data_IF_528909041303
#
_entry.id   IF_528909041303
#
_cell.length_a   1.000
_cell.length_b   1.000
_cell.length_c   1.000
_cell.angle_alpha   90.00
_cell.angle_beta   90.00
_cell.angle_gamma   90.00
#
_symmetry.space_group_name_H-M   'P 1'
#
loop_
_entity.id
_entity.type
_entity.pdbx_description
1 polymer ?
#
# COMPACT_ATOMS: atom_id res chain seq x y z
N UNK A 1 -19.04 2.08 -13.22
CA UNK A 1 -17.55 1.38 -13.08
C UNK A 1 -16.90 1.69 -11.73
N UNK A 2 -16.84 0.52 -10.95
CA UNK A 2 -15.94 0.89 -10.14
C UNK A 2 -14.47 1.19 -10.23
N UNK A 3 -13.46 2.40 -9.78
CA UNK A 3 -12.49 2.87 -10.26
C UNK A 3 -11.80 2.82 -8.49
N UNK A 4 -11.36 2.34 -7.62
CA UNK A 4 -10.68 2.39 -6.63
C UNK A 4 -8.85 2.50 -7.49
N UNK A 5 -8.23 3.73 -7.05
CA UNK A 5 -7.29 4.14 -7.08
C UNK A 5 -6.58 4.06 -5.68
N UNK A 6 -5.47 3.31 -5.49
CA UNK A 6 -4.85 3.35 -4.12
C UNK A 6 -3.58 3.89 -3.90
N UNK A 7 -4.07 4.89 -3.18
CA UNK A 7 -2.58 6.01 -2.68
C UNK A 7 -1.88 5.09 -1.98
N UNK A 8 -0.50 5.07 -2.34
CA UNK A 8 0.46 5.42 -0.66
C UNK A 8 0.68 6.27 0.13
N UNK A 9 0.47 6.10 1.26
CA UNK A 9 1.22 6.87 2.21
C UNK A 9 2.03 7.78 1.92
N UNK A 10 1.93 8.94 2.41
CA UNK A 10 3.04 9.88 2.99
C UNK A 10 4.17 9.42 3.39
N UNK A 11 5.40 10.34 3.01
CA UNK A 11 6.88 9.64 3.19
C UNK A 11 7.12 9.64 5.32
N UNK A 12 7.19 8.86 5.67
CA UNK A 12 7.81 8.77 6.89
C UNK A 12 9.25 9.20 7.52
N UNK A 13 9.93 9.03 8.43
CA UNK A 13 11.06 9.51 8.79
C UNK A 13 12.26 8.20 8.68
N UNK A 14 11.33 6.97 8.38
CA UNK A 14 12.35 5.78 8.48
C UNK A 14 12.49 5.61 6.93
N UNK A 15 13.73 4.86 6.71
CA UNK A 15 13.97 4.90 5.10
C UNK A 15 12.93 3.78 4.53
N UNK A 16 12.64 3.85 3.48
CA UNK A 16 12.20 2.59 2.93
C UNK A 16 12.85 1.26 3.02
N UNK A 17 12.70 0.81 3.77
CA UNK A 17 13.01 -0.42 3.89
C UNK A 17 12.55 -1.63 3.80
N UNK A 18 12.29 -2.84 3.35
CA UNK A 18 11.13 -3.76 3.79
C UNK A 18 10.90 -4.14 5.12
N UNK A 19 12.04 -4.11 5.74
CA UNK A 19 11.63 -4.05 7.45
C UNK A 19 10.62 -2.67 7.46
N UNK A 20 9.33 -3.14 7.98
CA UNK A 20 8.27 -1.95 8.23
C UNK A 20 9.13 -1.24 9.03
N UNK A 21 8.64 0.43 9.07
CA UNK A 21 8.92 0.58 10.47
C UNK A 21 7.65 0.47 11.69
N UNK A 22 8.22 0.96 12.79
CA UNK A 22 6.93 1.07 13.68
C UNK A 22 6.16 2.05 13.02
N UNK A 23 4.58 1.87 13.17
CA UNK A 23 3.66 2.89 13.68
C UNK A 23 4.03 4.54 13.24
N UNK A 24 5.13 5.20 12.33
CA UNK A 24 5.48 6.02 12.19
C UNK A 24 4.57 7.51 11.59
N UNK A 25 5.10 8.48 12.31
CA UNK A 25 3.76 9.38 11.40
C UNK A 25 4.48 9.92 10.28
N UNK A 26 3.43 10.79 9.52
CA UNK A 26 4.16 11.02 8.33
C UNK A 26 5.27 12.42 8.63
N UNK A 27 6.14 12.90 7.73
CA UNK A 27 7.11 13.66 8.18
C UNK A 27 6.40 14.76 8.03
N UNK A 28 6.91 16.23 8.72
CA UNK A 28 6.26 17.44 9.15
C UNK A 28 6.50 17.93 7.79
N UNK A 29 6.86 17.81 6.76
CA UNK A 29 7.40 18.18 5.34
C UNK A 29 6.22 17.66 4.36
N UNK A 30 6.14 16.63 4.37
CA UNK A 30 5.16 15.89 3.53
C UNK A 30 3.48 16.19 4.17
N UNK A 31 3.07 15.97 5.26
CA UNK A 31 1.79 16.64 5.88
C UNK A 31 1.60 17.91 5.44
N UNK A 32 2.54 19.33 5.60
CA UNK A 32 2.09 20.10 5.21
C UNK A 32 1.97 20.38 3.21
N UNK A 33 2.42 19.81 2.77
CA UNK A 33 2.08 19.56 1.27
C UNK A 33 0.85 18.64 0.78
N UNK A 34 0.42 17.61 1.67
CA UNK A 34 -1.15 16.95 1.31
C UNK A 34 -2.20 17.96 0.97
N UNK A 35 -2.38 19.30 1.41
CA UNK A 35 -3.86 19.65 1.40
C UNK A 35 -3.80 20.21 -0.13
N UNK A 36 -2.69 20.80 -0.24
CA UNK A 36 -2.60 21.31 -1.76
C UNK A 36 -2.70 20.11 -2.60
N UNK A 37 -1.90 18.86 -2.28
CA UNK A 37 -2.05 17.75 -3.41
C UNK A 37 -4.16 17.45 -3.50
N UNK A 38 -4.74 17.49 -2.82
CA UNK A 38 -5.70 17.28 -2.24
C UNK A 38 -6.31 17.54 -3.87
N UNK A 39 -6.34 18.24 -4.43
CA UNK A 39 -6.75 19.25 -5.24
C UNK A 39 -6.69 18.44 -6.77
N UNK A 40 -5.75 17.97 -6.88
CA UNK A 40 -5.07 16.99 -7.94
C UNK A 40 -6.05 15.83 -8.06
N UNK A 41 -6.68 14.90 -6.51
CA UNK A 41 -7.58 13.98 -6.72
C UNK A 41 -8.76 14.44 -6.96
N UNK A 42 -9.05 13.37 -8.21
CA UNK A 42 -10.49 13.14 -8.12
C UNK A 42 -11.40 13.27 -7.04
N UNK A 43 -12.39 13.45 -7.16
CA UNK A 43 -13.40 13.90 -5.84
C UNK A 43 -14.09 12.02 -6.12
N UNK A 44 -13.76 11.25 -4.85
CA UNK A 44 -14.27 10.46 -4.40
C UNK A 44 -15.70 10.15 -4.10
N UNK A 45 -16.39 8.87 -4.26
CA UNK A 45 -17.63 8.69 -3.55
C UNK A 45 -17.41 7.74 -2.01
N UNK A 46 -16.35 7.57 -2.06
CA UNK A 46 -16.07 6.71 -1.13
C UNK A 46 -14.19 6.36 -0.63
N UNK A 47 -14.28 6.79 0.54
CA UNK A 47 -12.46 6.45 0.94
C UNK A 47 -12.08 5.44 2.37
N UNK A 48 -11.24 4.95 1.91
CA UNK A 48 -10.71 3.69 2.78
C UNK A 48 -9.16 3.98 3.42
N UNK A 49 -9.13 4.11 4.38
CA UNK A 49 -7.70 4.14 4.90
C UNK A 49 -7.29 2.91 5.63
N UNK A 50 -5.99 1.92 5.27
CA UNK A 50 -5.20 1.60 6.26
C UNK A 50 -5.36 2.04 7.84
N UNK A 51 -5.06 1.54 8.94
CA UNK A 51 -5.47 1.69 10.77
C UNK A 51 -4.26 2.25 10.59
N UNK A 52 -3.15 1.84 9.97
CA UNK A 52 -1.91 2.75 10.22
C UNK A 52 -1.63 4.12 10.22
N UNK A 53 -0.54 4.35 11.15
CA UNK A 53 -0.81 6.04 11.61
C UNK A 53 -0.94 6.83 10.15
N UNK A 54 0.10 6.49 9.68
CA UNK A 54 1.26 7.47 8.54
C UNK A 54 -0.47 7.59 7.58
N UNK A 55 -0.82 6.25 7.40
CA UNK A 55 -1.70 6.32 6.48
C UNK A 55 -3.19 6.93 6.78
N UNK A 56 -3.45 7.15 8.07
CA UNK A 56 -4.48 8.38 8.70
C UNK A 56 -4.39 9.46 8.45
N UNK A 57 -2.90 9.97 8.59
CA UNK A 57 -2.80 11.31 8.47
C UNK A 57 -2.76 11.66 7.34
N UNK A 58 -2.06 10.84 6.22
CA UNK A 58 -2.19 11.18 4.96
C UNK A 58 -3.88 11.26 4.22
N UNK A 59 -4.89 10.19 4.92
CA UNK A 59 -6.22 10.55 4.36
C UNK A 59 -7.05 11.34 5.20
N UNK A 60 -6.55 12.17 6.11
CA UNK A 60 -7.30 12.84 6.84
C UNK A 60 -6.73 14.45 6.41
N UNK A 61 -5.03 14.45 6.11
CA UNK A 61 -4.39 15.96 5.58
C UNK A 61 -4.94 15.75 3.94
N UNK A 62 -5.69 15.16 3.29
CA UNK A 62 -6.36 14.87 1.59
C UNK A 62 -7.33 15.39 1.93
N UNK A 63 -8.27 15.48 3.34
CA UNK A 63 -10.25 15.81 3.22
C UNK A 63 -10.29 14.68 3.07
N UNK A 64 -9.46 13.52 3.59
CA UNK A 64 -10.71 12.35 3.30
C UNK A 64 -11.69 11.73 4.03
N UNK A 65 -12.56 11.98 4.02
CA UNK A 65 -13.60 11.08 5.19
C UNK A 65 -13.56 9.41 4.76
N UNK A 66 -12.39 9.10 5.04
CA UNK A 66 -11.85 7.43 4.81
C UNK A 66 -12.28 6.43 6.44
N UNK A 67 -12.87 5.52 5.88
CA UNK A 67 -13.05 4.26 6.47
C UNK A 67 -12.04 3.56 7.13
N UNK A 68 -11.81 3.20 8.28
CA UNK A 68 -10.40 2.14 8.44
C UNK A 68 -10.79 0.95 8.10
N UNK A 69 -9.97 0.15 7.56
CA UNK A 69 -9.98 -1.42 7.55
C UNK A 69 -8.78 -2.07 7.33
N UNK A 70 -8.67 -3.51 8.13
CA UNK A 70 -7.58 -4.02 8.56
C UNK A 70 -6.87 -4.26 6.73
N UNK A 71 -7.77 -4.81 6.25
CA UNK A 71 -7.62 -5.01 4.52
C UNK A 71 -6.78 -3.95 4.02
N UNK A 72 -6.23 -2.98 4.40
CA UNK A 72 -5.35 -1.79 3.50
C UNK A 72 -4.10 -1.97 4.78
N UNK A 73 -4.19 -2.63 5.73
CA UNK A 73 -2.51 -2.86 6.68
C UNK A 73 -1.49 -3.00 5.46
N UNK A 74 -0.38 -2.54 6.35
CA UNK A 74 0.97 -3.08 5.89
C UNK A 74 1.02 -4.16 6.29
N UNK A 75 2.42 -5.06 5.30
CA UNK A 75 2.62 -6.20 5.78
C UNK A 75 3.14 -6.03 7.03
N UNK A 76 2.67 -7.38 7.89
CA UNK A 76 2.90 -7.68 9.35
C UNK A 76 4.16 -7.95 9.35
N UNK A 77 5.85 -7.76 9.49
CA UNK A 77 6.91 -8.03 9.53
C UNK A 77 7.19 -8.16 11.00
N UNK A 78 6.13 -8.62 12.14
CA UNK A 78 6.41 -9.50 13.38
C UNK A 78 7.55 -8.76 13.90
N UNK A 79 8.65 -9.42 14.24
CA UNK A 79 10.05 -9.01 15.26
C UNK A 79 10.70 -8.23 14.38
N UNK A 80 10.94 -8.54 12.88
CA UNK A 80 11.65 -7.39 12.23
C UNK A 80 11.31 -6.00 12.21
N UNK A 81 9.71 -5.90 12.36
CA UNK A 81 9.35 -4.37 12.82
C UNK A 81 10.22 -2.97 13.51
N UNK A 82 10.82 -2.42 12.90
CA UNK A 82 11.44 -1.31 13.39
C UNK A 82 13.23 -1.83 12.94
N UNK A 83 13.50 -2.79 12.16
CA UNK A 83 14.83 -3.21 11.97
C UNK A 83 15.08 -2.98 10.24
N UNK A 84 16.11 -2.32 10.41
CA UNK A 84 16.80 -1.71 9.20
C UNK A 84 16.85 -3.44 8.26
N UNK A 85 16.94 -3.21 6.98
CA UNK A 85 17.35 -4.82 6.25
C UNK A 85 18.59 -4.75 6.11
N UNK A 86 19.50 -4.11 6.11
CA UNK A 86 20.95 -4.66 6.68
C UNK A 86 21.53 -5.22 7.61
N UNK A 87 20.69 -4.94 8.80
CA UNK A 87 20.44 -5.50 10.23
C UNK A 87 20.19 -7.05 10.43
N UNK A 88 18.77 -7.22 9.69
CA UNK A 88 18.53 -8.51 9.24
C UNK A 88 18.92 -9.08 8.42
N UNK A 89 19.72 -8.54 7.21
CA UNK A 89 20.54 -9.19 6.23
C UNK A 89 22.13 -10.01 7.33
N UNK A 90 22.43 -9.31 8.44
CA UNK A 90 23.67 -9.65 9.51
C UNK A 90 22.91 -10.69 10.41
N UNK A 91 21.70 -10.28 11.00
CA UNK A 91 21.14 -10.96 12.11
C UNK A 91 20.78 -12.36 11.84
N UNK A 92 19.72 -12.37 10.80
CA UNK A 92 19.13 -13.54 10.53
C UNK A 92 19.36 -13.41 9.00
N UNK A 93 20.27 -13.52 8.23
CA UNK A 93 20.91 -14.18 6.62
C UNK A 93 19.58 -14.82 6.33
N UNK A 94 19.52 -16.07 7.20
CA UNK A 94 18.81 -17.71 5.89
C UNK A 94 17.33 -17.31 6.11
N UNK A 95 16.70 -16.62 7.42
CA UNK A 95 15.45 -16.08 6.97
C UNK A 95 15.06 -15.13 6.68
N UNK A 96 15.90 -14.35 6.34
CA UNK A 96 15.96 -12.95 4.69
C UNK A 96 15.44 -13.94 3.73
N UNK A 97 16.39 -15.00 3.51
CA UNK A 97 16.31 -15.47 2.14
C UNK A 97 15.07 -16.26 2.08
N UNK A 98 14.79 -16.96 2.98
CA UNK A 98 13.33 -17.57 3.07
C UNK A 98 12.07 -16.51 2.54
N UNK A 99 12.84 -15.52 3.29
CA UNK A 99 11.11 -14.54 3.29
C UNK A 99 11.09 -14.15 1.90
N UNK A 100 12.41 -13.79 1.09
CA UNK A 100 12.82 -13.07 -0.15
C UNK A 100 11.99 -14.36 -1.15
N UNK A 101 12.47 -15.71 -1.24
CA UNK A 101 12.42 -16.62 -1.66
C UNK A 101 10.66 -17.48 -1.70
N UNK A 102 10.33 -17.59 -0.90
CA UNK A 102 9.12 -18.36 -0.28
C UNK A 102 8.12 -17.22 -0.02
N UNK A 103 6.79 -17.21 -0.38
CA UNK A 103 5.49 -16.38 -0.76
C UNK A 103 4.86 -16.71 0.44
N UNK A 104 4.85 -18.01 1.01
CA UNK A 104 4.40 -18.84 2.29
C UNK A 104 5.10 -18.48 3.11
N UNK A 105 6.23 -17.98 3.47
CA UNK A 105 7.00 -17.84 4.44
C UNK A 105 7.00 -16.45 5.35
N UNK A 106 6.77 -17.02 6.82
CA UNK A 106 6.69 -15.63 7.63
C UNK A 106 7.54 -15.94 8.90
N UNK A 107 9.35 -15.92 8.33
CA UNK A 107 10.07 -16.49 9.64
C UNK A 107 9.86 -15.56 10.49
N UNK A 108 9.83 -14.10 10.32
CA UNK A 108 9.75 -13.05 11.37
C UNK A 108 8.41 -12.90 12.28
N UNK A 109 7.47 -14.08 12.17
CA UNK A 109 6.69 -14.65 12.57
C UNK A 109 5.83 -13.55 12.90
N UNK A 110 5.48 -12.27 11.70
CA UNK A 110 4.82 -11.62 11.41
C UNK A 110 3.31 -12.52 10.07
N UNK A 111 3.11 -11.48 8.67
CA UNK A 111 2.39 -12.06 7.97
C UNK A 111 3.28 -12.56 6.47
N UNK A 112 2.63 -13.69 5.90
CA UNK A 112 3.39 -13.91 4.85
C UNK A 112 2.80 -13.06 3.85
N UNK A 113 3.45 -13.07 2.67
CA UNK A 113 3.38 -12.48 1.53
C UNK A 113 2.17 -13.10 0.61
N UNK A 114 1.87 -14.71 1.28
CA UNK A 114 0.62 -15.09 0.31
C UNK A 114 -0.50 -14.95 1.24
N UNK A 115 -0.41 -14.77 2.51
CA UNK A 115 -1.56 -13.92 3.30
C UNK A 115 -2.17 -12.48 3.12
N UNK A 116 -0.81 -11.87 3.11
CA UNK A 116 -1.21 -10.54 2.45
C UNK A 116 -1.67 -10.54 1.45
N UNK A 117 -1.43 -11.81 0.07
CA UNK A 117 -2.70 -11.56 -1.26
C UNK A 117 -4.02 -12.09 -0.97
N UNK A 118 -3.96 -12.98 -0.41
CA UNK A 118 -5.37 -13.27 0.06
C UNK A 118 -6.09 -12.30 0.77
N UNK A 119 -5.67 -11.46 1.63
CA UNK A 119 -6.97 -10.26 2.56
C UNK A 119 -6.82 -9.11 1.01
N UNK A 120 -6.02 -8.71 0.28
CA UNK A 120 -6.14 -7.81 -0.66
C UNK A 120 -6.99 -8.39 -1.96
N UNK A 121 -7.35 -9.66 -2.36
CA UNK A 121 -7.60 -10.46 -3.27
C UNK A 121 -9.12 -10.04 -2.64
N UNK A 122 -9.75 -10.55 -1.81
CA UNK A 122 -10.45 -10.44 -0.73
C UNK A 122 -11.38 -9.03 -0.63
N UNK A 123 -10.41 -7.82 0.04
CA UNK A 123 -10.89 -6.39 -0.75
C UNK A 123 -11.49 -6.29 -1.84
N UNK A 124 -10.11 -6.56 -2.75
CA UNK A 124 -10.75 -6.05 -4.14
C UNK A 124 -12.12 -6.88 -4.80
N UNK A 125 -12.28 -7.74 -4.25
CA UNK A 125 -13.58 -8.91 -4.55
C UNK A 125 -14.72 -7.50 -4.21
N UNK A 126 -14.66 -7.75 -2.96
CA UNK A 126 -15.54 -7.18 -2.27
C UNK A 126 -16.44 -5.22 -2.67
N UNK A 127 -14.73 -4.85 -3.60
CA UNK A 127 -14.85 -3.43 -4.45
C UNK A 127 -15.92 -3.78 -5.73
N UNK A 128 -15.52 -5.21 -5.87
CA UNK A 128 -16.41 -4.83 -7.78
C UNK A 128 -17.35 -4.68 -7.75
N UNK A 129 -18.85 -4.59 -6.72
CA UNK A 129 -19.82 -4.16 -6.53
C UNK A 129 -19.99 -2.52 -6.02
N UNK A 130 -18.87 -2.10 -6.35
CA UNK A 130 -18.82 -0.66 -5.69
C UNK A 130 -19.28 0.31 -7.01
N UNK A 131 -20.50 1.03 -6.30
CA UNK A 131 -20.63 1.75 -7.51
C UNK A 131 -19.51 3.68 -6.87
N UNK A 132 -19.56 4.23 -7.98
CA UNK A 132 -19.34 5.37 -8.19
C UNK A 132 -17.42 5.03 -7.72
N UNK A 133 -16.43 6.11 -7.62
CA UNK A 133 -15.22 6.18 -7.36
C UNK A 133 -15.05 6.13 -6.01
N UNK A 134 -14.00 5.29 -5.53
CA UNK A 134 -13.40 4.76 -4.71
C UNK A 134 -11.71 5.19 -4.49
N UNK A 135 -11.15 6.01 -3.26
CA UNK A 135 -9.99 6.22 -3.39
C UNK A 135 -9.22 4.97 -1.67
N UNK A 136 -8.50 4.64 -1.80
CA UNK A 136 -7.93 3.79 -0.47
C UNK A 136 -6.80 4.67 -0.38
N UNK A 137 -6.35 4.46 0.76
CA UNK A 137 -5.01 5.35 1.13
C UNK A 137 -3.91 3.88 1.74
N UNK A 138 -2.85 3.82 1.72
CA UNK A 138 -2.46 2.13 1.94
C UNK A 138 -1.30 2.16 1.70
N UNK A 139 -0.21 0.97 1.82
CA UNK A 139 1.05 1.19 1.35
C UNK A 139 1.73 0.04 0.56
N UNK A 140 3.27 0.48 0.42
CA UNK A 140 3.69 0.02 -1.23
C UNK A 140 3.17 -1.36 -1.03
N UNK A 141 3.39 -2.50 -0.08
CA UNK A 141 3.27 -3.85 -0.16
C UNK A 141 1.79 -3.99 -0.59
N UNK A 142 1.02 -3.37 -0.24
CA UNK A 142 -0.45 -3.71 -0.81
C UNK A 142 -0.65 -3.08 -1.86
N UNK A 143 0.13 -2.47 -2.64
CA UNK A 143 -0.20 -1.91 -4.05
C UNK A 143 0.69 -3.22 -4.56
N UNK A 144 1.57 -3.34 -4.35
CA UNK A 144 2.64 -4.39 -5.01
C UNK A 144 1.46 -5.39 -5.21
N UNK A 145 1.19 -6.06 -4.49
CA UNK A 145 -0.02 -6.75 -4.17
C UNK A 145 -0.97 -7.27 -5.12
N UNK A 146 -1.59 -5.78 -4.76
CA UNK A 146 -2.95 -5.01 -5.94
C UNK A 146 -2.57 -5.15 -7.26
N UNK A 147 -1.50 -4.98 -7.47
CA UNK A 147 -1.46 -4.86 -8.95
C UNK A 147 -0.65 -6.13 -9.59
N UNK A 148 -0.21 -6.94 -8.70
CA UNK A 148 0.41 -8.55 -8.97
C UNK A 148 -1.13 -9.29 -9.32
N UNK A 149 -2.19 -9.03 -8.47
CA UNK A 149 -3.67 -10.01 -8.66
C UNK A 149 -4.06 -8.96 -9.95
N UNK A 150 -3.74 -8.06 -10.14
CA UNK A 150 -4.84 -7.75 -11.40
C UNK A 150 -4.07 -7.68 -12.69
N UNK A 151 -2.51 -8.12 -12.73
CA UNK A 151 -2.04 -8.25 -13.54
C UNK A 151 -1.41 -9.56 -13.50
N UNK A 152 -2.19 -10.67 -13.09
CA UNK A 152 -2.02 -11.87 -12.91
C UNK A 152 -0.54 -12.43 -12.98
N UNK A 153 -0.08 -11.42 -12.45
CA UNK A 153 1.82 -11.79 -12.39
C UNK A 153 2.32 -13.06 -11.35
N UNK A 154 2.98 -13.53 -11.61
CA UNK A 154 3.85 -14.04 -10.39
C UNK A 154 4.07 -13.58 -9.32
N UNK A 155 3.96 -14.57 -8.25
CA UNK A 155 4.62 -14.19 -6.84
C UNK A 155 6.23 -13.23 -6.76
N UNK A 156 6.57 -13.41 -7.58
CA UNK A 156 7.73 -13.34 -7.04
C UNK A 156 8.47 -11.82 -7.39
N UNK A 157 7.72 -11.58 -8.84
CA UNK A 157 7.60 -10.02 -9.34
C UNK A 157 6.88 -8.42 -8.18
N UNK A 158 7.02 -9.05 -7.16
CA UNK A 158 6.45 -8.19 -5.96
C UNK A 158 8.06 -7.24 -5.94
N UNK A 159 8.86 -8.12 -5.97
CA UNK A 159 10.22 -7.07 -5.51
C UNK A 159 10.73 -6.82 -6.90
N UNK A 160 10.24 -6.85 -8.08
CA UNK A 160 10.47 -5.99 -9.33
C UNK A 160 9.14 -4.52 -9.59
N UNK A 161 8.72 -4.40 -8.40
CA UNK A 161 7.87 -3.31 -8.44
C UNK A 161 8.20 -2.11 -7.20
N UNK A 162 8.47 -0.91 -7.66
CA UNK A 162 8.69 0.40 -7.03
C UNK A 162 7.56 1.04 -6.84
N UNK A 163 7.18 1.51 -5.58
CA UNK A 163 6.24 2.21 -5.06
C UNK A 163 6.81 3.39 -4.47
N UNK A 164 7.04 4.13 -5.44
CA UNK A 164 6.67 5.09 -4.09
C UNK A 164 6.06 6.02 -3.31
N UNK A 165 6.41 6.42 -2.30
CA UNK A 165 5.23 6.84 -0.72
C UNK A 165 4.28 8.20 -1.65
N UNK A 166 3.03 8.36 -1.73
CA UNK A 166 2.57 9.64 -2.14
C UNK A 166 2.15 9.21 -3.82
N UNK A 167 2.69 7.97 -3.86
CA UNK A 167 2.36 7.22 -5.30
C UNK A 167 0.82 6.97 -5.48
N UNK A 168 0.41 7.13 -6.93
CA UNK A 168 -0.92 6.87 -7.08
C UNK A 168 -1.13 5.23 -7.71
N UNK A 169 -1.57 3.79 -7.62
CA UNK A 169 -1.62 2.99 -8.57
C UNK A 169 -3.84 3.32 -9.09
N UNK A 170 -3.73 3.69 -9.96
CA UNK A 170 -5.32 3.42 -10.82
C UNK A 170 -5.93 2.12 -11.35
N UNK A 171 -6.39 1.54 -10.58
CA UNK A 171 -7.17 0.44 -11.01
C UNK A 171 -8.48 0.57 -11.25
N UNK A 172 -9.05 -0.54 -12.38
CA UNK A 172 -10.34 -0.27 -12.96
C UNK A 172 -10.66 -1.67 -13.06
N UNK A 173 -12.50 -1.66 -12.33
CA UNK A 173 -13.06 -2.71 -13.06
C UNK A 173 -13.92 -2.51 -13.94
N UNK A 174 -14.00 -3.35 -15.10
CA UNK A 174 -14.84 -3.09 -16.29
C UNK A 174 -16.08 -4.20 -16.42
N UNK A 175 -16.63 -4.85 -15.44
CA UNK A 175 -17.59 -5.73 -14.77
C UNK A 175 -16.87 -7.10 -14.90
N UNK A 176 -15.70 -7.19 -15.71
CA UNK A 176 -15.18 -8.77 -15.64
C UNK A 176 -14.12 -9.24 -15.02
N UNK A 177 -13.86 -8.15 -15.31
CA UNK A 177 -12.00 -8.07 -14.97
C UNK A 177 -11.47 -6.54 -14.53
N UNK A 178 -10.31 -6.48 -13.58
CA UNK A 178 -9.85 -5.68 -13.21
C UNK A 178 -8.61 -5.16 -14.60
N UNK A 179 -8.48 -3.50 -14.28
CA UNK A 179 -7.13 -3.34 -15.06
C UNK A 179 -6.00 -2.72 -14.18
N UNK A 180 -4.82 -2.46 -14.79
CA UNK A 180 -4.01 -1.68 -14.43
C UNK A 180 -3.99 -0.13 -15.53
N UNK A 181 -4.33 0.75 -14.94
CA UNK A 181 -3.78 2.07 -16.00
C UNK A 181 -2.97 2.74 -15.55
N UNK A 182 -2.29 3.20 -14.59
CA UNK A 182 -1.28 3.74 -14.32
C UNK A 182 -0.69 3.06 -12.98
N UNK A 183 0.86 3.05 -12.87
CA UNK A 183 1.74 3.00 -11.37
C UNK A 183 2.61 4.03 -11.03
N UNK A 184 2.68 4.19 -10.23
CA UNK A 184 3.68 5.33 -10.11
C UNK A 184 3.67 6.15 -9.82
N UNK A 185 2.16 7.07 -10.14
CA UNK A 185 2.11 8.76 -10.53
C UNK A 185 2.48 9.65 -9.26
N UNK A 186 2.96 10.21 -9.69
CA UNK A 186 3.14 10.98 -8.21
C UNK A 186 1.91 12.14 -8.19
N UNK A 187 1.60 12.29 -6.73
CA UNK A 187 0.87 13.77 -6.73
C UNK A 187 1.37 14.78 -6.71
N UNK A 188 1.22 15.78 -8.01
CA UNK A 188 2.20 16.82 -7.83
C UNK A 188 0.31 17.98 -7.66
N UNK A 189 1.24 19.28 -7.47
CA UNK A 189 0.02 20.48 -7.06
C UNK A 189 -0.07 20.37 -8.73
N UNK A 190 -1.19 20.87 -8.97
CA UNK A 190 -1.78 21.60 -10.27
C UNK A 190 -0.84 22.81 -10.48
N UNK A 191 -0.89 22.88 -12.23
CA UNK A 191 0.63 23.95 -12.55
C UNK A 191 -1.03 25.27 -12.36
#
# INVERSE_FOLDING_TARGET
>A
MPRPPLLGKAPTAAPHCPASPADEPVTPDALAQLPALATTLRRSDRAFTSPRLAARQTAAALGLDAVETAALGDLDHGRWSGHGLAEIATSEPQALETFMRDDGAAPHGGESRAALRTRVADWLDGARDARGHTIAVTHAAVIRVAVLLVLKAPADAFWRLDVAPGSLADLRFDGRRWALRSLGVALSPAA
#
